data_IF_379011899380
#
_entry.id   IF_379011899380
#
_cell.length_a   1.000
_cell.length_b   1.000
_cell.length_c   1.000
_cell.angle_alpha   90.00
_cell.angle_beta   90.00
_cell.angle_gamma   90.00
#
_symmetry.space_group_name_H-M   'P 1'
#
loop_
_entity.id
_entity.type
_entity.pdbx_description
1 polymer ?
#
# COMPACT_ATOMS: atom_id res chain seq x y z
N UNK A 1 -13.62 -17.95 -4.75
CA UNK A 1 -12.82 -17.78 -4.13
C UNK A 1 -12.94 -16.14 -3.74
N UNK A 2 -13.66 -15.94 -2.13
CA UNK A 2 -13.70 -15.27 -1.67
C UNK A 2 -12.97 -14.73 -0.55
N UNK A 3 -11.87 -15.45 0.29
CA UNK A 3 -10.96 -15.19 1.17
C UNK A 3 -9.96 -15.56 0.99
N UNK A 4 -9.27 -15.64 -0.52
CA UNK A 4 -7.68 -15.67 -0.87
C UNK A 4 -7.11 -14.70 -0.48
N UNK A 5 -5.52 -15.10 -0.32
CA UNK A 5 -4.61 -13.50 -0.14
C UNK A 5 -3.68 -13.89 -0.65
N UNK A 6 -2.99 -13.26 -1.96
CA UNK A 6 -2.22 -13.19 -2.39
C UNK A 6 -0.44 -13.52 -1.94
N UNK A 7 -0.47 -12.79 -0.41
CA UNK A 7 0.46 -13.30 0.57
C UNK A 7 1.01 -14.79 0.62
N UNK A 8 0.42 -16.03 0.01
CA UNK A 8 0.70 -17.08 0.29
C UNK A 8 1.04 -17.47 -1.44
N UNK A 9 0.92 -16.55 -1.95
CA UNK A 9 1.34 -17.17 -3.32
C UNK A 9 3.33 -16.45 -3.25
N UNK A 10 4.09 -17.57 -3.58
CA UNK A 10 5.48 -17.15 -3.51
C UNK A 10 5.97 -16.52 -4.92
N UNK A 11 5.05 -16.52 -5.89
CA UNK A 11 5.19 -15.95 -7.18
C UNK A 11 4.68 -14.48 -7.09
N UNK A 12 4.04 -14.16 -6.16
CA UNK A 12 3.32 -12.12 -6.22
C UNK A 12 4.34 -11.88 -5.19
N UNK A 13 4.73 -12.80 -4.18
CA UNK A 13 5.71 -11.96 -3.23
C UNK A 13 7.20 -12.20 -2.95
N UNK A 14 7.24 -12.46 -4.74
CA UNK A 14 8.66 -12.14 -5.14
C UNK A 14 9.28 -10.77 -5.26
N UNK A 15 10.35 -10.25 -4.72
CA UNK A 15 10.73 -9.35 -5.04
C UNK A 15 10.61 -8.59 -6.33
N UNK A 16 11.41 -9.91 -7.09
CA UNK A 16 11.30 -9.93 -8.40
C UNK A 16 10.45 -9.81 -9.43
N UNK A 17 8.91 -9.96 -8.94
CA UNK A 17 8.06 -9.54 -9.92
C UNK A 17 7.05 -8.44 -9.69
N UNK A 18 6.68 -8.41 -10.50
CA UNK A 18 5.72 -6.74 -10.61
C UNK A 18 4.27 -7.31 -10.37
N UNK A 19 3.83 -7.59 -9.44
CA UNK A 19 2.57 -8.08 -9.23
C UNK A 19 1.13 -7.10 -9.54
N UNK A 20 0.63 -7.48 -10.11
CA UNK A 20 -0.48 -6.37 -11.08
C UNK A 20 -2.07 -7.18 -10.50
N UNK A 21 -2.73 -6.31 -9.49
CA UNK A 21 -3.94 -6.66 -9.32
C UNK A 21 -4.97 -5.96 -10.92
N UNK A 22 -6.38 -5.99 -10.55
CA UNK A 22 -7.27 -5.68 -11.30
C UNK A 22 -8.56 -4.82 -10.74
N UNK A 23 -8.53 -3.95 -11.78
CA UNK A 23 -9.59 -2.92 -11.63
C UNK A 23 -10.63 -3.59 -12.22
N UNK A 24 -12.22 -2.99 -12.24
CA UNK A 24 -13.36 -2.53 -13.07
C UNK A 24 -13.22 -1.58 -13.96
N UNK A 25 -13.76 -1.21 -14.84
CA UNK A 25 -14.07 0.34 -15.19
C UNK A 25 -14.22 1.29 -14.84
N UNK A 26 -15.00 0.73 -13.60
CA UNK A 26 -15.70 2.21 -12.95
C UNK A 26 -13.96 2.59 -11.80
N UNK A 27 -12.65 1.77 -11.85
CA UNK A 27 -11.79 2.00 -10.88
C UNK A 27 -11.90 1.45 -9.68
N UNK A 28 -13.35 0.30 -9.37
CA UNK A 28 -13.41 -0.32 -8.14
C UNK A 28 -12.22 -2.03 -8.08
N UNK A 29 -12.57 -2.33 -7.06
CA UNK A 29 -11.21 -3.58 -7.23
C UNK A 29 -12.34 -4.57 -7.87
N UNK A 30 -12.18 -5.29 -8.68
CA UNK A 30 -12.38 -6.47 -9.25
C UNK A 30 -12.67 -7.62 -8.05
N UNK A 31 -13.93 -8.53 -7.95
CA UNK A 31 -14.21 -9.68 -7.34
C UNK A 31 -13.97 -10.44 -6.89
N UNK A 32 -12.84 -11.09 -7.47
CA UNK A 32 -12.05 -11.69 -7.52
C UNK A 32 -10.57 -11.46 -6.98
N UNK A 33 -10.11 -10.24 -7.59
CA UNK A 33 -8.86 -9.93 -7.18
C UNK A 33 -8.31 -9.98 -5.72
N UNK A 34 -7.16 -10.44 -5.52
CA UNK A 34 -6.75 -11.11 -3.85
C UNK A 34 -5.71 -9.80 -3.66
N UNK A 35 -6.33 -9.42 -2.00
CA UNK A 35 -5.37 -8.57 -1.18
C UNK A 35 -4.34 -8.94 -0.68
N UNK A 36 -3.05 -8.54 -0.75
CA UNK A 36 -1.76 -8.69 -0.46
C UNK A 36 -1.09 -6.91 -0.42
N UNK A 37 0.01 -7.15 1.01
CA UNK A 37 1.23 -5.91 0.41
C UNK A 37 1.89 -6.36 -0.44
N UNK A 38 2.07 -7.67 -1.39
CA UNK A 38 2.91 -7.70 -2.69
C UNK A 38 2.61 -7.32 -3.74
N UNK A 39 0.87 -7.26 -3.52
CA UNK A 39 0.11 -6.16 -4.68
C UNK A 39 1.05 -5.06 -5.08
N UNK A 40 1.65 -4.67 -6.44
CA UNK A 40 2.19 -3.21 -6.51
C UNK A 40 1.35 -2.32 -7.22
N UNK A 41 0.53 -2.73 -8.11
CA UNK A 41 -0.36 -1.92 -8.84
C UNK A 41 -1.02 -2.98 -9.49
N UNK A 42 -2.31 -1.52 -9.90
CA UNK A 42 -3.52 -2.40 -10.93
C UNK A 42 -3.88 -2.03 -12.29
N UNK A 43 -4.21 -2.70 -13.27
CA UNK A 43 -4.92 -2.48 -14.02
C UNK A 43 -6.56 -2.84 -14.49
N UNK A 44 -7.05 -2.35 -15.40
CA UNK A 44 -8.02 -3.07 -16.03
C UNK A 44 -8.42 -4.49 -16.52
N UNK A 45 -9.54 -4.83 -16.31
CA UNK A 45 -9.92 -6.25 -16.61
C UNK A 45 -10.96 -6.28 -17.24
N UNK A 46 -11.04 -6.89 -17.96
CA UNK A 46 -12.55 -7.64 -18.98
C UNK A 46 -13.72 -7.65 -17.92
N UNK A 47 -13.57 -7.38 -16.80
CA UNK A 47 -14.82 -7.94 -15.78
C UNK A 47 -15.26 -6.49 -15.08
N UNK A 48 -16.67 -6.06 -15.95
CA UNK A 48 -17.59 -5.34 -15.95
C UNK A 48 -18.60 -5.37 -14.63
N UNK A 49 -18.85 -3.71 -14.60
CA UNK A 49 -20.17 -3.61 -13.53
C UNK A 49 -21.09 -2.73 -14.73
N UNK A 50 -22.12 -3.50 -14.69
CA UNK A 50 -23.33 -2.63 -15.42
C UNK A 50 -23.82 -2.42 -16.54
N UNK A 51 -22.97 -3.14 -17.99
CA UNK A 51 -23.20 -2.94 -19.17
C UNK A 51 -22.43 -3.88 -19.88
N UNK A 52 -23.17 -3.75 -21.27
CA UNK A 52 -22.34 -4.55 -22.54
C UNK A 52 -21.25 -3.84 -23.24
N UNK A 53 -20.46 -3.23 -22.91
CA UNK A 53 -19.19 -2.55 -23.26
C UNK A 53 -17.89 -3.85 -23.67
N UNK A 54 -17.13 -3.86 -24.67
CA UNK A 54 -16.17 -4.69 -24.78
C UNK A 54 -15.14 -3.70 -23.57
N UNK A 55 -14.62 -4.57 -22.34
CA UNK A 55 -13.70 -4.02 -21.89
C UNK A 55 -12.42 -4.28 -22.09
N UNK A 56 -11.98 -5.78 -22.15
CA UNK A 56 -10.38 -5.84 -22.77
C UNK A 56 -10.72 -7.33 -23.66
N UNK A 57 -10.08 -6.72 -24.84
CA UNK A 57 -10.59 -7.22 -26.08
C UNK A 57 -9.37 -7.80 -26.61
N UNK A 58 -9.40 -9.34 -26.83
CA UNK A 58 -8.19 -10.09 -26.98
C UNK A 58 -8.44 -10.82 -27.91
N UNK A 59 -7.11 -11.17 -29.37
CA UNK A 59 -7.35 -12.14 -30.11
C UNK A 59 -7.71 -13.32 -30.08
N UNK A 60 -8.72 -14.21 -30.39
CA UNK A 60 -8.61 -15.45 -30.18
C UNK A 60 -7.64 -16.73 -30.83
N UNK A 61 -8.00 -17.87 -30.30
CA UNK A 61 -7.72 -18.87 -30.99
C UNK A 61 -8.59 -18.96 -32.40
N UNK A 62 -7.92 -19.64 -33.51
CA UNK A 62 -8.84 -19.80 -34.82
C UNK A 62 -9.32 -18.12 -34.94
N UNK A 63 -8.19 -17.20 -35.04
CA UNK A 63 -8.50 -15.84 -36.11
C UNK A 63 -9.67 -15.30 -35.62
N UNK A 64 -10.11 -15.72 -33.89
CA UNK A 64 -11.15 -15.28 -33.59
C UNK A 64 -11.18 -14.08 -32.23
N UNK A 65 -12.19 -13.21 -32.03
CA UNK A 65 -11.96 -12.10 -30.72
C UNK A 65 -12.86 -12.50 -29.76
N UNK A 66 -12.10 -12.34 -28.41
CA UNK A 66 -12.75 -12.08 -27.47
C UNK A 66 -12.73 -10.58 -26.81
N UNK A 67 -13.93 -10.41 -26.31
CA UNK A 67 -14.38 -8.69 -26.13
C UNK A 67 -14.27 -8.86 -24.75
N UNK A 68 -14.42 -9.70 -23.98
CA UNK A 68 -14.96 -9.52 -22.52
C UNK A 68 -13.69 -10.61 -21.98
N UNK A 69 -12.66 -10.74 -21.41
CA UNK A 69 -11.41 -10.98 -21.29
C UNK A 69 -11.33 -10.95 -19.23
N UNK A 70 -12.23 -11.60 -18.31
CA UNK A 70 -11.76 -11.42 -17.24
C UNK A 70 -10.48 -11.63 -16.89
N UNK A 71 -10.45 -11.57 -15.36
CA UNK A 71 -9.44 -11.78 -14.14
C UNK A 71 -8.51 -11.00 -13.88
N UNK A 72 -7.44 -11.28 -13.18
CA UNK A 72 -6.31 -10.49 -13.26
C UNK A 72 -5.51 -11.28 -14.39
N UNK A 73 -5.53 -12.07 -14.81
CA UNK A 73 -4.84 -12.48 -16.05
C UNK A 73 -5.36 -11.70 -17.19
N UNK A 74 -6.09 -10.59 -17.11
CA UNK A 74 -6.11 -9.97 -18.17
C UNK A 74 -5.62 -8.65 -17.74
N UNK A 75 -5.37 -8.52 -17.13
CA UNK A 75 -5.05 -7.48 -16.12
C UNK A 75 -2.79 -6.83 -15.82
N UNK A 76 -2.72 -8.18 -15.91
CA UNK A 76 -0.96 -8.62 -16.47
C UNK A 76 -0.49 -8.19 -17.82
N UNK A 77 -1.29 -8.50 -18.65
CA UNK A 77 -0.42 -8.47 -20.05
C UNK A 77 -0.56 -6.85 -20.26
N UNK A 78 -1.80 -6.55 -19.85
CA UNK A 78 -2.08 -4.66 -19.99
C UNK A 78 -0.93 -4.01 -19.67
N UNK A 79 -0.30 -4.42 -18.52
CA UNK A 79 0.80 -4.17 -17.35
C UNK A 79 1.78 -4.14 -18.12
N UNK A 80 2.10 -5.48 -18.93
CA UNK A 80 3.46 -5.69 -19.55
C UNK A 80 3.65 -5.06 -20.86
N UNK A 81 2.15 -4.91 -21.51
CA UNK A 81 2.29 -3.45 -22.93
C UNK A 81 2.85 -2.11 -22.50
N UNK A 82 2.40 -1.87 -21.28
CA UNK A 82 2.64 -0.09 -20.92
C UNK A 82 4.25 -0.32 -20.05
N UNK A 83 4.47 -1.39 -19.42
CA UNK A 83 6.34 -1.75 -19.16
C UNK A 83 7.11 -1.73 -20.35
N UNK A 84 6.59 -2.35 -21.65
CA UNK A 84 6.98 -2.57 -22.93
C UNK A 84 7.84 -0.68 -23.13
N UNK A 85 6.52 -0.07 -23.86
CA UNK A 85 6.77 1.04 -23.95
C UNK A 85 7.18 2.20 -23.41
N UNK A 86 7.66 2.01 -22.13
CA UNK A 86 8.67 2.76 -20.58
C UNK A 86 10.07 2.24 -21.44
N UNK A 87 10.46 0.72 -21.52
CA UNK A 87 11.20 0.58 -21.99
C UNK A 87 11.44 0.76 -23.38
N UNK A 88 10.90 0.79 -24.18
CA UNK A 88 10.99 1.38 -25.39
C UNK A 88 11.97 2.53 -25.05
N UNK A 89 11.03 4.22 -24.59
CA UNK A 89 11.71 4.91 -24.14
C UNK A 89 13.08 5.11 -23.97
N UNK A 90 13.37 4.14 -23.01
CA UNK A 90 14.71 3.73 -21.66
C UNK A 90 14.41 2.62 -21.32
N UNK A 91 15.86 2.20 -22.44
CA UNK A 91 15.80 0.20 -22.55
C UNK A 91 16.88 0.10 -21.39
N UNK A 92 17.34 1.35 -20.98
CA UNK A 92 18.66 1.16 -19.37
C UNK A 92 17.96 1.48 -18.27
N UNK A 93 16.61 1.44 -17.98
CA UNK A 93 16.15 0.96 -17.35
C UNK A 93 16.49 -0.29 -16.25
N UNK A 94 16.41 -0.38 -15.29
CA UNK A 94 16.77 -1.86 -14.39
C UNK A 94 15.48 -2.18 -14.06
N UNK A 95 15.14 -3.58 -13.38
CA UNK A 95 14.04 -4.29 -13.11
C UNK A 95 13.43 -3.12 -12.10
N UNK A 96 14.68 -2.88 -10.94
CA UNK A 96 14.00 -1.71 -10.19
C UNK A 96 13.84 -0.69 -10.30
N UNK A 97 14.21 0.24 -11.30
CA UNK A 97 14.21 1.63 -12.09
C UNK A 97 12.63 1.40 -12.43
N UNK A 98 12.14 0.33 -13.22
CA UNK A 98 10.98 -0.08 -13.58
C UNK A 98 9.60 0.33 -12.34
N UNK A 99 9.94 -0.65 -11.10
CA UNK A 99 9.39 -0.61 -10.15
C UNK A 99 9.17 1.06 -9.21
N UNK A 100 10.50 1.68 -9.02
CA UNK A 100 10.08 3.19 -8.65
C UNK A 100 9.43 3.62 -9.71
N UNK A 101 9.21 3.47 -10.68
CA UNK A 101 8.52 4.10 -11.67
C UNK A 101 6.95 4.09 -11.53
N UNK A 102 6.32 2.87 -11.49
CA UNK A 102 5.52 2.26 -11.11
C UNK A 102 4.74 3.14 -9.64
N UNK A 103 5.72 3.23 -8.72
CA UNK A 103 5.13 3.70 -7.26
C UNK A 103 4.96 5.40 -7.21
N UNK A 104 5.91 5.75 -7.96
CA UNK A 104 5.84 7.42 -8.10
C UNK A 104 4.88 7.61 -9.62
N UNK A 105 4.37 7.03 -10.31
CA UNK A 105 3.40 7.79 -11.71
C UNK A 105 1.92 6.97 -10.77
N UNK A 106 2.17 5.78 -10.20
CA UNK A 106 0.40 5.35 -10.21
C UNK A 106 -0.54 6.66 -9.54
N UNK A 107 -2.00 5.89 -10.00
CA UNK A 107 -2.78 7.25 -9.66
C UNK A 107 -3.89 5.89 -8.95
N UNK A 108 -4.74 7.11 -7.75
CA UNK A 108 -5.32 6.18 -6.73
C UNK A 108 -7.12 6.21 -8.32
N UNK A 109 -7.28 5.02 -8.44
CA UNK A 109 -8.40 4.82 -9.14
C UNK A 109 -10.00 5.06 -8.40
N UNK A 110 -10.14 4.64 -6.99
CA UNK A 110 -10.93 4.70 -6.42
C UNK A 110 -10.44 5.26 -5.03
N UNK A 111 -10.57 6.75 -4.86
CA UNK A 111 -10.21 7.11 -3.59
C UNK A 111 -11.30 6.98 -2.39
N UNK A 112 -12.41 6.72 -2.76
CA UNK A 112 -13.37 6.17 -1.40
C UNK A 112 -13.02 4.82 -0.88
N UNK A 113 -12.98 3.86 -1.73
CA UNK A 113 -12.38 2.67 -1.02
C UNK A 113 -11.76 2.83 -0.07
N UNK A 114 -11.98 1.71 1.24
CA UNK A 114 -11.59 1.94 2.29
C UNK A 114 -10.10 1.04 2.36
N UNK A 115 -9.07 1.65 2.79
CA UNK A 115 -7.90 0.70 3.43
C UNK A 115 -6.64 1.78 2.64
N UNK A 116 -6.95 2.83 2.01
CA UNK A 116 -5.77 3.55 1.88
C UNK A 116 -4.68 4.75 2.31
N UNK A 117 -3.34 4.63 2.57
CA UNK A 117 -2.46 5.07 3.38
C UNK A 117 -1.74 5.52 2.95
N UNK A 118 -0.57 6.68 3.52
CA UNK A 118 0.12 7.27 2.83
C UNK A 118 1.39 6.28 3.27
N UNK A 119 2.39 5.70 2.40
CA UNK A 119 4.03 5.18 3.63
C UNK A 119 4.50 6.23 3.59
N UNK A 120 5.80 5.57 4.40
CA UNK A 120 7.09 6.61 4.93
C UNK A 120 7.55 7.28 3.78
N UNK A 121 7.74 6.93 2.43
CA UNK A 121 8.05 7.42 1.59
C UNK A 121 7.09 8.25 0.51
N UNK A 122 6.00 8.52 1.72
CA UNK A 122 5.24 9.53 0.83
C UNK A 122 4.03 9.51 -0.28
N UNK A 123 3.99 8.21 -0.63
CA UNK A 123 3.48 7.25 -1.21
C UNK A 123 1.74 7.02 -1.13
N UNK A 124 0.75 6.89 -1.99
CA UNK A 124 -0.66 5.79 -1.19
C UNK A 124 0.16 4.59 -1.57
N UNK A 125 -0.84 4.08 -0.99
CA UNK A 125 -0.55 2.41 -0.98
C UNK A 125 -2.33 1.78 -0.14
N UNK A 126 -2.71 0.60 -0.89
CA UNK A 126 -3.39 -0.04 -0.80
C UNK A 126 -3.12 -1.46 -1.38
N UNK A 127 -3.44 -2.25 0.01
CA UNK A 127 -3.49 -4.16 -0.41
C UNK A 127 -4.48 -4.60 -1.04
N UNK A 128 -5.26 -3.88 -1.97
CA UNK A 128 -6.22 -4.19 -3.24
C UNK A 128 -5.47 -3.68 -4.30
N UNK A 129 -5.19 -2.33 -4.51
CA UNK A 129 -4.78 -1.63 -5.04
C UNK A 129 -3.13 -1.39 -5.28
N UNK A 130 -2.21 -2.06 -4.50
CA UNK A 130 -0.84 -1.30 -4.79
C UNK A 130 -0.62 0.13 -4.75
N UNK A 131 0.34 0.10 -5.16
CA UNK A 131 0.72 2.15 -5.24
C UNK A 131 -0.94 2.74 -6.04
N UNK A 132 -1.65 1.94 -7.30
CA UNK A 132 -2.71 2.46 -7.86
C UNK A 132 -3.00 2.21 -9.28
N UNK A 133 -3.48 2.48 -9.64
CA UNK A 133 -3.91 2.12 -11.53
C UNK A 133 -2.63 2.94 -12.21
N UNK A 134 -1.86 1.84 -13.25
CA UNK A 134 -1.14 2.82 -14.14
C UNK A 134 -0.96 3.23 -14.99
N UNK A 135 -0.29 4.44 -15.12
CA UNK A 135 -0.63 5.75 -15.90
C UNK A 135 0.68 5.42 -17.21
N UNK A 136 0.03 4.59 -18.17
CA UNK A 136 1.31 5.00 -19.04
C UNK A 136 1.97 6.09 -19.58
N UNK A 137 1.11 6.96 -20.16
CA UNK A 137 1.04 8.56 -20.01
C UNK A 137 2.85 8.64 -19.64
N UNK A 138 2.07 8.87 -18.04
CA UNK A 138 3.21 9.32 -17.15
C UNK A 138 3.93 9.03 -16.88
N UNK A 139 3.81 7.46 -17.41
CA UNK A 139 5.41 6.38 -16.85
C UNK A 139 6.16 6.53 -18.13
N UNK A 140 5.89 6.76 -19.18
CA UNK A 140 6.55 6.93 -20.42
C UNK A 140 6.95 8.29 -20.20
N UNK A 141 6.39 9.37 -19.98
CA UNK A 141 7.02 11.05 -19.72
C UNK A 141 8.48 10.74 -18.25
N UNK A 142 7.69 9.97 -17.51
CA UNK A 142 9.14 9.88 -16.40
C UNK A 142 10.16 8.80 -16.60
N UNK A 143 9.98 8.10 -17.41
CA UNK A 143 11.04 7.29 -17.71
C UNK A 143 12.07 8.14 -18.88
N UNK A 144 12.01 8.69 -19.54
CA UNK A 144 12.76 9.52 -20.37
C UNK A 144 13.72 10.53 -19.41
N UNK A 145 13.42 10.66 -18.35
CA UNK A 145 14.07 11.75 -17.55
C UNK A 145 14.58 11.18 -15.97
N UNK A 146 14.31 9.52 -16.08
CA UNK A 146 14.68 9.03 -15.51
C UNK A 146 16.16 8.23 -14.50
N UNK A 147 16.79 8.52 -13.68
CA UNK A 147 17.69 8.02 -13.22
C UNK A 147 17.68 7.00 -12.41
N UNK A 148 18.91 5.91 -12.68
CA UNK A 148 18.90 4.45 -12.33
C UNK A 148 19.24 4.60 -10.77
N UNK A 149 18.44 3.93 -10.03
CA UNK A 149 18.92 3.76 -8.59
C UNK A 149 20.18 3.43 -8.25
N UNK A 150 20.58 3.49 -7.15
CA UNK A 150 21.62 2.99 -6.52
C UNK A 150 22.06 1.69 -6.62
N UNK A 151 23.16 0.91 -6.85
CA UNK A 151 22.74 -0.67 -6.38
C UNK A 151 22.57 -1.17 -5.06
N UNK A 152 21.64 -2.52 -5.18
CA UNK A 152 20.55 -3.02 -4.26
C UNK A 152 21.59 -3.46 -2.97
N UNK A 153 21.57 -3.01 -1.79
CA UNK A 153 21.97 -3.66 -0.93
C UNK A 153 20.72 -4.72 -0.03
N UNK A 154 21.55 -5.76 0.47
CA UNK A 154 20.35 -6.66 1.06
C UNK A 154 21.39 -6.55 2.73
N UNK A 155 20.17 -6.32 3.96
CA UNK A 155 20.51 -6.19 5.13
C UNK A 155 19.36 -7.55 5.54
N UNK A 156 19.97 -8.15 6.35
CA UNK A 156 19.24 -9.29 7.08
C UNK A 156 19.78 -9.37 8.20
N UNK A 157 18.41 -9.74 9.32
CA UNK A 157 18.42 -9.68 10.73
C UNK A 157 17.90 -10.49 11.19
N UNK A 158 18.18 -11.78 12.08
CA UNK A 158 17.73 -13.46 12.22
C UNK A 158 17.38 -12.38 13.85
N UNK A 159 16.38 -13.22 14.47
CA UNK A 159 15.79 -12.26 15.73
C UNK A 159 15.41 -14.27 16.15
N UNK A 160 16.07 -14.36 17.30
CA UNK A 160 15.50 -15.61 17.68
C UNK A 160 14.98 -15.47 19.22
N UNK A 161 13.62 -15.95 18.91
CA UNK A 161 12.21 -15.59 20.26
C UNK A 161 12.43 -16.43 21.46
N UNK A 162 12.90 -15.88 22.45
CA UNK A 162 13.08 -16.55 23.50
C UNK A 162 12.24 -16.14 24.68
N UNK A 163 11.17 -16.80 25.59
CA UNK A 163 10.72 -18.18 24.96
C UNK A 163 10.07 -18.07 23.75
N UNK A 164 10.27 -19.10 23.41
CA UNK A 164 9.60 -19.44 22.02
C UNK A 164 7.38 -18.97 21.94
N UNK A 165 7.16 -18.73 20.92
CA UNK A 165 5.68 -17.89 20.72
C UNK A 165 5.04 -19.21 20.26
N UNK A 166 3.75 -19.57 20.96
CA UNK A 166 3.17 -20.86 20.79
C UNK A 166 1.46 -19.72 19.85
N UNK A 167 1.55 -20.86 18.34
CA UNK A 167 0.53 -20.31 17.93
C UNK A 167 -0.78 -21.33 17.85
N UNK A 168 -1.74 -20.48 18.81
CA UNK A 168 -2.88 -21.48 18.96
C UNK A 168 -3.51 -21.66 17.29
N UNK A 169 -4.53 -22.44 17.14
CA UNK A 169 -5.30 -22.34 15.86
C UNK A 169 -6.02 -21.35 15.99
N UNK A 170 -6.47 -20.57 14.57
CA UNK A 170 -6.94 -19.09 14.15
C UNK A 170 -6.59 -17.86 15.27
N UNK A 171 -5.25 -18.09 16.08
CA UNK A 171 -4.56 -17.38 16.73
C UNK A 171 -3.83 -16.54 15.75
N UNK A 172 -3.32 -15.21 16.74
CA UNK A 172 -2.07 -14.66 16.11
C UNK A 172 -1.35 -14.36 16.86
N UNK A 173 -0.05 -13.93 16.72
CA UNK A 173 1.07 -13.76 17.65
C UNK A 173 1.63 -12.32 17.02
N UNK A 174 1.77 -11.38 17.63
CA UNK A 174 2.74 -9.94 17.64
C UNK A 174 4.45 -10.37 17.98
N UNK A 175 5.07 -9.78 17.26
CA UNK A 175 6.21 -9.92 17.10
C UNK A 175 7.26 -8.71 17.02
N UNK A 176 7.76 -7.76 17.77
CA UNK A 176 8.45 -6.58 17.62
C UNK A 176 9.75 -6.74 17.16
N UNK A 177 10.10 -6.42 15.83
CA UNK A 177 11.26 -6.65 15.65
C UNK A 177 11.80 -4.75 15.36
N UNK A 178 13.06 -4.96 16.03
CA UNK A 178 14.28 -3.56 16.47
C UNK A 178 15.08 -3.43 14.97
N UNK A 179 15.26 -3.04 14.16
CA UNK A 179 15.93 -2.95 12.92
C UNK A 179 16.16 -1.40 12.96
N UNK A 180 17.85 -1.83 12.28
CA UNK A 180 18.91 -0.52 12.74
C UNK A 180 19.33 -0.90 11.01
N UNK A 181 18.68 -1.23 10.00
CA UNK A 181 18.90 -1.30 8.41
C UNK A 181 20.00 -1.49 8.75
N UNK A 182 20.98 -2.44 9.10
CA UNK A 182 22.71 -2.52 8.97
C UNK A 182 23.44 -1.11 9.00
N UNK A 183 23.36 -0.14 9.88
CA UNK A 183 24.22 1.42 10.02
C UNK A 183 25.20 0.38 10.69
N UNK A 184 26.11 1.09 9.99
CA UNK A 184 27.44 1.02 9.91
C UNK A 184 28.24 0.27 9.37
N UNK A 185 27.59 -0.40 8.41
CA UNK A 185 27.73 -1.40 7.86
C UNK A 185 28.12 -1.39 6.18
N UNK A 186 29.00 -1.67 5.51
CA UNK A 186 28.69 -1.92 3.88
C UNK A 186 27.52 -2.29 3.06
N UNK A 187 26.23 -2.99 3.85
CA UNK A 187 25.21 -3.24 3.60
C UNK A 187 24.05 -2.27 3.93
N UNK A 188 24.51 -1.01 4.75
CA UNK A 188 23.30 -0.04 5.64
C UNK A 188 22.44 0.18 4.02
N UNK A 189 20.94 0.19 4.69
CA UNK A 189 20.35 0.88 3.87
C UNK A 189 19.36 2.37 4.74
N UNK A 190 19.61 3.01 3.79
CA UNK A 190 19.04 4.29 4.26
C UNK A 190 17.59 4.49 3.38
N UNK A 191 17.35 4.24 2.61
CA UNK A 191 16.26 3.90 1.42
C UNK A 191 15.82 2.76 1.19
N UNK A 192 14.19 2.52 1.39
CA UNK A 192 13.85 1.11 1.68
C UNK A 192 13.27 0.94 0.39
N UNK A 193 13.32 -0.27 0.07
CA UNK A 193 12.82 -0.60 -1.44
C UNK A 193 11.52 -2.02 -1.14
N UNK A 194 11.90 -3.04 -0.37
CA UNK A 194 11.42 -3.94 -0.29
C UNK A 194 11.64 -4.68 1.27
N UNK A 195 10.79 -5.37 1.86
CA UNK A 195 10.88 -6.14 3.18
C UNK A 195 10.25 -7.25 2.67
N UNK A 196 11.16 -8.17 3.26
CA UNK A 196 10.42 -9.55 3.65
C UNK A 196 10.40 -10.24 5.01
N UNK A 197 9.39 -11.03 5.50
CA UNK A 197 9.34 -11.85 6.73
C UNK A 197 9.46 -13.07 6.67
N UNK A 198 10.31 -13.77 6.72
CA UNK A 198 10.24 -15.42 6.61
C UNK A 198 10.42 -16.27 8.36
N UNK A 199 10.17 -16.88 8.35
CA UNK A 199 9.91 -17.76 9.07
C UNK A 199 11.71 -18.26 9.00
N UNK A 200 12.23 -19.54 9.58
CA UNK A 200 13.13 -20.00 9.78
C UNK A 200 12.41 -21.43 9.24
N UNK A 201 12.44 -21.55 7.93
CA UNK A 201 12.18 -22.92 7.20
C UNK A 201 12.88 -24.39 7.57
N UNK A 202 12.03 -24.72 8.56
CA UNK A 202 12.19 -25.89 9.43
C UNK A 202 11.92 -25.93 10.90
N UNK A 203 11.31 -25.10 11.10
CA UNK A 203 10.67 -24.91 12.92
C UNK A 203 9.63 -25.68 13.30
N UNK A 204 8.90 -25.89 12.15
CA UNK A 204 7.91 -27.38 12.32
C UNK A 204 7.76 -28.80 12.08
N UNK A 205 8.84 -29.52 12.89
CA UNK A 205 9.44 -30.60 12.78
C UNK A 205 8.32 -31.73 12.76
N UNK A 206 6.96 -31.51 12.41
CA UNK A 206 5.57 -32.24 12.47
C UNK A 206 5.03 -31.78 14.36
N UNK A 207 3.93 -31.22 14.21
CA UNK A 207 2.85 -31.47 15.22
C UNK A 207 2.07 -32.23 15.41
N UNK A 208 2.06 -33.87 15.68
CA UNK A 208 1.21 -34.85 15.72
C UNK A 208 0.53 -34.76 16.56
N UNK A 209 -0.81 -34.92 17.09
CA UNK A 209 -1.34 -34.99 18.36
C UNK A 209 -2.35 -36.58 17.92
N UNK A 210 -2.93 -37.23 18.55
CA UNK A 210 -3.62 -38.17 18.17
C UNK A 210 -5.01 -38.26 18.28
N UNK A 211 -5.30 -37.26 18.34
CA UNK A 211 -7.12 -36.61 17.63
C UNK A 211 -6.86 -35.20 16.98
N UNK A 212 -7.74 -35.62 15.90
CA UNK A 212 -8.02 -34.11 14.95
C UNK A 212 -8.11 -32.70 15.45
N UNK A 213 -7.78 -32.53 16.67
CA UNK A 213 -8.50 -31.33 16.95
C UNK A 213 -7.44 -30.38 16.51
N UNK A 214 -7.06 -29.21 15.95
CA UNK A 214 -6.03 -28.20 15.43
C UNK A 214 -4.73 -28.20 16.15
N UNK A 215 -4.12 -28.15 14.88
CA UNK A 215 -2.56 -27.88 15.40
C UNK A 215 -2.12 -26.46 15.37
N UNK A 216 -1.60 -26.56 16.80
CA UNK A 216 -0.96 -25.36 17.31
C UNK A 216 0.71 -25.50 16.94
N UNK A 217 0.94 -24.66 16.21
CA UNK A 217 2.13 -23.83 15.96
C UNK A 217 3.11 -23.64 17.05
N UNK A 218 4.46 -23.35 16.63
CA UNK A 218 6.27 -22.60 17.33
C UNK A 218 6.56 -21.75 16.44
N UNK A 219 6.26 -20.49 16.90
CA UNK A 219 7.79 -19.75 15.88
C UNK A 219 8.60 -19.67 17.19
N UNK A 220 9.76 -19.83 16.40
CA UNK A 220 11.12 -20.07 17.26
C UNK A 220 11.84 -18.98 16.84
N UNK A 221 12.03 -18.51 15.30
CA UNK A 221 13.20 -17.21 15.03
C UNK A 221 12.07 -16.76 13.79
N UNK A 222 12.83 -15.74 13.72
CA UNK A 222 11.70 -14.87 12.12
C UNK A 222 13.40 -14.06 11.85
N UNK A 223 13.16 -14.31 10.56
CA UNK A 223 14.33 -13.65 9.80
C UNK A 223 14.02 -12.45 8.68
N UNK A 224 14.15 -10.99 9.10
CA UNK A 224 13.67 -9.75 8.53
C UNK A 224 14.83 -9.58 7.07
N UNK A 225 14.65 -9.72 6.54
CA UNK A 225 15.53 -9.50 5.05
C UNK A 225 14.76 -8.06 4.78
N UNK A 226 15.67 -6.44 4.60
CA UNK A 226 15.20 -5.60 3.76
C UNK A 226 16.37 -5.20 2.77
N UNK A 227 15.48 -4.79 1.77
CA UNK A 227 16.63 -4.31 0.40
C UNK A 227 16.09 -3.07 -0.22
N UNK A 228 17.11 -2.33 -0.37
CA UNK A 228 17.08 -0.73 -0.63
C UNK A 228 18.71 -0.56 -1.17
N UNK A 229 18.35 0.78 -1.07
CA UNK A 229 19.74 1.91 -1.54
C UNK A 229 20.25 2.63 0.02
N UNK A 230 21.44 2.70 -0.32
CA UNK A 230 22.12 3.93 0.26
C UNK A 230 21.86 5.22 -0.51
N UNK A 231 21.70 6.15 0.28
CA UNK A 231 22.18 7.72 -0.36
C UNK A 231 22.55 8.63 0.70
N UNK A 232 23.37 9.75 0.33
CA UNK A 232 23.44 10.05 1.76
C UNK A 232 21.89 11.16 1.85
N UNK A 233 21.72 10.92 3.35
CA UNK A 233 20.44 11.65 3.92
C UNK A 233 20.28 12.66 3.60
N UNK A 234 18.82 12.19 3.16
CA UNK A 234 17.93 13.70 2.16
C UNK A 234 17.68 14.10 4.07
N UNK A 235 18.07 15.04 4.13
CA UNK A 235 17.40 15.22 5.88
C UNK A 235 15.31 15.16 5.49
N UNK A 236 15.48 13.96 6.11
CA UNK A 236 13.78 13.50 6.34
C UNK A 236 13.46 14.80 6.62
N UNK A 237 12.51 15.41 6.54
CA UNK A 237 11.90 16.70 7.10
C UNK A 237 11.78 16.34 8.42
N UNK A 238 12.57 17.16 9.26
CA UNK A 238 12.70 16.73 10.32
C UNK A 238 11.24 16.88 11.40
N UNK A 239 10.41 16.04 11.40
CA UNK A 239 9.24 15.73 12.35
C UNK A 239 10.09 14.37 12.59
N UNK A 240 9.74 13.73 14.02
CA UNK A 240 9.63 12.81 14.71
C UNK A 240 8.68 12.04 14.04
N UNK A 241 8.79 10.67 14.15
CA UNK A 241 7.93 9.44 13.52
C UNK A 241 6.40 9.59 14.49
N UNK A 242 5.10 10.44 13.56
CA UNK A 242 4.47 10.84 14.42
C UNK A 242 3.38 9.61 14.07
N UNK A 243 3.21 8.63 13.52
CA UNK A 243 2.80 7.23 13.73
C UNK A 243 3.24 6.13 12.95
N UNK A 244 3.10 5.72 13.28
CA UNK A 244 3.32 3.86 12.76
C UNK A 244 2.10 2.95 11.82
N UNK A 245 1.90 2.55 10.67
CA UNK A 245 0.79 1.64 9.87
C UNK A 245 1.04 0.55 10.21
N UNK A 246 0.55 -0.58 11.25
CA UNK A 246 0.44 -2.11 10.89
C UNK A 246 -0.93 -2.60 10.43
N UNK A 247 -1.08 -3.67 9.74
CA UNK A 247 -2.06 -3.92 9.19
C UNK A 247 -3.45 -2.95 8.55
N UNK A 248 -2.48 -2.04 8.35
CA UNK A 248 -3.58 -1.13 7.42
C UNK A 248 -4.23 0.09 8.18
N UNK A 249 -3.91 0.14 9.93
CA UNK A 249 -4.44 1.10 11.07
C UNK A 249 -3.00 1.87 11.10
N UNK A 250 -3.22 3.33 11.34
CA UNK A 250 -2.58 4.34 11.67
C UNK A 250 -2.48 4.47 13.05
N UNK A 251 -1.20 4.29 14.13
CA UNK A 251 -1.22 4.66 15.22
C UNK A 251 -0.42 5.54 15.51
N UNK A 252 -0.71 6.79 16.49
CA UNK A 252 0.00 7.93 16.71
C UNK A 252 0.66 7.57 17.75
N UNK A 253 2.33 8.46 17.82
CA UNK A 253 3.32 7.94 18.54
C UNK A 253 3.17 9.22 19.61
N UNK A 254 3.25 8.91 20.89
CA UNK A 254 3.17 9.84 21.58
C UNK A 254 4.33 10.34 22.03
N UNK A 255 4.53 11.62 22.23
CA UNK A 255 5.68 12.36 22.21
C UNK A 255 5.85 12.65 23.60
N UNK A 256 7.08 13.08 24.30
CA UNK A 256 7.70 13.27 25.58
C UNK A 256 7.79 15.07 25.95
N UNK A 257 6.53 15.33 26.43
CA UNK A 257 6.85 16.66 27.08
C UNK A 257 7.43 17.06 28.38
N UNK A 258 8.69 17.59 28.29
CA UNK A 258 9.53 18.16 29.09
C UNK A 258 8.82 17.75 30.68
N UNK A 259 9.72 16.77 31.64
CA UNK A 259 9.57 16.58 33.08
C UNK A 259 9.59 17.57 33.77
N UNK A 260 8.44 17.42 34.99
CA UNK A 260 8.41 18.08 36.44
C UNK A 260 8.17 16.99 37.02
N UNK A 261 9.19 16.61 38.25
CA UNK A 261 9.68 16.13 38.77
C UNK A 261 8.50 16.08 40.09
N UNK A 262 8.09 14.54 40.33
CA UNK A 262 7.18 15.21 41.59
C UNK A 262 5.21 13.70 41.71
N UNK A 263 5.42 13.44 40.64
CA UNK A 263 4.38 12.21 40.17
C UNK A 263 5.03 11.51 38.96
N UNK A 264 4.63 9.95 39.69
CA UNK A 264 5.05 8.77 39.39
C UNK A 264 5.08 9.21 37.34
N UNK A 265 6.24 8.34 36.89
CA UNK A 265 6.88 8.24 35.72
C UNK A 265 5.75 7.96 34.64
N UNK A 266 5.80 8.77 33.65
CA UNK A 266 4.31 8.58 32.34
C UNK A 266 5.02 7.17 31.58
N UNK A 267 3.80 6.09 31.53
CA UNK A 267 3.62 4.70 30.93
C UNK A 267 4.77 5.38 29.48
N UNK A 268 5.34 4.25 29.12
CA UNK A 268 6.23 4.72 28.22
C UNK A 268 5.12 3.76 27.07
N UNK A 269 6.05 4.27 25.87
CA UNK A 269 4.84 4.17 24.31
C UNK A 269 3.94 2.59 24.60
N UNK A 270 5.22 1.68 24.61
CA UNK A 270 5.31 0.14 25.07
C UNK A 270 3.77 -0.51 26.10
N UNK A 271 3.44 0.63 27.02
CA UNK A 271 2.96 0.32 28.50
C UNK A 271 1.17 0.63 27.94
N UNK A 272 1.38 1.97 27.00
CA UNK A 272 0.18 2.84 26.47
C UNK A 272 -0.10 1.71 25.10
N UNK A 273 0.46 1.21 24.37
CA UNK A 273 0.13 0.41 23.23
C UNK A 273 -0.65 -1.16 23.91
N UNK A 274 -0.13 -1.66 24.89
CA UNK A 274 -0.68 -2.45 25.79
C UNK A 274 -2.01 -2.42 26.67
N UNK A 275 -2.13 -0.94 27.17
CA UNK A 275 -3.68 -0.75 28.03
C UNK A 275 -4.65 -0.31 26.35
N UNK A 276 -4.36 0.15 25.04
CA UNK A 276 -4.93 0.47 24.34
C UNK A 276 -5.49 -0.94 23.63
N UNK A 277 -5.00 -2.01 23.60
CA UNK A 277 -5.20 -3.04 23.42
C UNK A 277 -6.61 -4.06 24.07
N UNK A 278 -5.49 -4.06 25.24
CA UNK A 278 -6.65 -4.64 26.38
C UNK A 278 -7.83 -4.32 26.51
N UNK A 279 -8.33 -2.62 26.66
CA UNK A 279 -9.04 -2.26 27.55
C UNK A 279 -10.88 -2.34 25.93
N UNK A 280 -10.40 -2.71 24.99
CA UNK A 280 -11.20 -2.78 23.91
C UNK A 280 -11.77 -1.02 23.32
N UNK A 281 -10.98 -0.16 23.40
CA UNK A 281 -11.41 1.19 23.12
C UNK A 281 -11.09 1.90 21.61
N UNK A 282 -11.19 1.06 20.68
CA UNK A 282 -11.22 1.25 19.29
C UNK A 282 -11.93 0.24 18.56
N UNK A 283 -13.14 0.64 17.74
CA UNK A 283 -13.79 0.24 16.70
C UNK A 283 -13.72 0.88 15.45
N UNK A 284 -14.01 -0.26 14.87
CA UNK A 284 -13.00 0.30 13.24
C UNK A 284 -14.45 1.44 12.96
N UNK A 285 -14.76 1.99 13.63
CA UNK A 285 -16.34 3.17 13.45
C UNK A 285 -16.35 4.03 14.00
N UNK A 286 -14.89 4.41 14.71
CA UNK A 286 -14.65 5.74 15.36
C UNK A 286 -13.30 6.30 14.69
N UNK A 287 -13.54 6.38 13.72
CA UNK A 287 -12.42 6.88 13.09
C UNK A 287 -13.11 8.23 12.01
N UNK A 288 -12.87 9.48 12.30
CA UNK A 288 -13.46 10.79 11.76
C UNK A 288 -12.30 11.73 11.25
N UNK A 289 -12.21 11.63 9.43
CA UNK A 289 -11.39 12.83 9.11
C UNK A 289 -11.51 13.93 9.42
N UNK A 290 -10.48 14.69 9.68
CA UNK A 290 -10.63 16.12 10.12
C UNK A 290 -11.04 16.94 8.32
N UNK A 291 -11.73 18.28 8.92
CA UNK A 291 -12.50 18.82 8.35
C UNK A 291 -11.18 19.50 7.81
N UNK A 292 -10.79 19.76 6.28
CA UNK A 292 -9.54 21.01 5.78
C UNK A 292 -9.51 22.56 6.27
N UNK A 293 -9.40 23.34 6.46
CA UNK A 293 -8.92 24.67 7.30
C UNK A 293 -9.81 25.40 6.37
N UNK A 294 -10.81 26.06 6.89
CA UNK A 294 -11.73 27.15 6.11
C UNK A 294 -10.82 27.95 6.47
N UNK A 295 -10.35 29.00 5.58
CA UNK A 295 -10.16 30.65 5.60
C UNK A 295 -11.05 31.45 6.14
N UNK A 296 -10.23 31.78 7.47
CA UNK A 296 -11.21 32.89 8.37
C UNK A 296 -10.56 34.17 7.49
N UNK A 297 -11.12 35.45 7.24
CA UNK A 297 -10.53 36.60 6.58
C UNK A 297 -10.82 37.26 8.04
N UNK A 298 -9.44 38.17 7.86
CA UNK A 298 -9.56 39.67 9.04
C UNK A 298 -10.60 40.59 8.75
N UNK A 299 -10.88 40.85 9.57
CA UNK A 299 -11.65 42.18 10.08
C UNK A 299 -11.39 43.46 9.52
N UNK A 300 -12.30 44.11 9.12
CA UNK A 300 -12.33 45.75 8.81
C UNK A 300 -12.71 46.58 7.73
N UNK A 301 -13.34 47.01 7.59
CA UNK A 301 -14.18 48.21 7.38
C UNK A 301 -15.27 48.98 6.35
N UNK A 302 -16.43 48.61 6.79
CA UNK A 302 -17.62 49.69 6.41
C UNK A 302 -18.57 49.01 5.06
N UNK A 303 -19.94 49.51 5.67
CA UNK A 303 -20.98 49.26 4.58
C UNK A 303 -21.75 50.47 4.62
N UNK A 304 -22.11 51.00 3.65
CA UNK A 304 -23.71 50.60 3.53
C UNK A 304 -24.29 50.81 1.46
N UNK A 305 -25.44 50.70 1.01
CA UNK A 305 -26.43 49.90 1.69
C UNK A 305 -27.15 49.75 0.18
N UNK A 306 -28.56 48.66 0.67
CA UNK A 306 -29.32 48.05 -0.39
C UNK A 306 -30.27 49.44 -1.06
N UNK A 307 -30.75 49.05 -2.41
CA UNK A 307 -32.08 48.01 -2.69
C UNK A 307 -32.22 47.30 -3.59
N UNK A 308 -32.45 45.77 -3.80
CA UNK A 308 -33.84 45.70 -4.28
C UNK A 308 -34.23 45.58 -5.60
N UNK A 309 -34.73 44.07 -6.23
CA UNK A 309 -35.81 43.81 -6.86
C UNK A 309 -35.68 43.30 -8.20
N UNK A 310 -36.22 41.80 -8.65
CA UNK A 310 -37.14 41.12 -9.62
C UNK A 310 -36.80 40.76 -10.88
N UNK A 311 -37.19 39.66 -11.26
CA UNK A 311 -37.42 39.27 -12.34
C UNK A 311 -36.92 38.08 -13.24
N UNK A 312 -37.62 36.97 -13.21
CA UNK A 312 -37.41 36.23 -14.10
C UNK A 312 -38.38 36.54 -15.49
N UNK A 313 -38.88 35.23 -16.37
CA UNK A 313 -37.95 34.17 -17.22
C UNK A 313 -37.21 34.02 -18.16
N UNK A 314 -36.98 32.67 -18.89
CA UNK A 314 -37.28 32.11 -20.10
C UNK A 314 -36.50 32.50 -21.71
N UNK A 315 -35.56 31.99 -22.20
CA UNK A 315 -36.13 31.75 -23.77
C UNK A 315 -34.98 30.30 -23.77
N UNK A 316 -36.41 29.21 -24.64
CA UNK A 316 -36.06 28.15 -25.07
C UNK A 316 -35.04 28.84 -26.62
N UNK A 317 -34.50 27.66 -27.09
CA UNK A 317 -34.67 27.79 -28.65
C UNK A 317 -33.63 26.43 -28.97
N UNK A 318 -33.99 25.00 -29.25
CA UNK A 318 -34.41 24.23 -30.69
C UNK A 318 -33.22 24.76 -31.60
N UNK A 319 -32.57 23.83 -32.38
CA UNK A 319 -32.42 23.07 -33.12
C UNK A 319 -31.07 22.77 -33.92
N UNK A 320 -30.94 21.52 -34.72
CA UNK A 320 -29.60 21.36 -34.99
C UNK A 320 -29.44 21.16 -36.65
N UNK A 321 -28.19 20.69 -36.87
CA UNK A 321 -27.56 20.36 -38.21
C UNK A 321 -26.96 18.89 -38.12
#
# INVERSE_FOLDING_TARGET
>A
MQHDHCGADGYVNSIHSVAIGAVTQTGKPAYFGEPCPGVMAVTLTGAGVGGALPLVTVTAVADGCVTHFPGTSSAAPIAAGILALVLEVNPELTWRDVQHLVASTAKIPDPEEPGWNINAAGYHVHHRYGFGLLDAGLMVQQAALFNAVAPQRRCTQDVTLDPSRILSPGGGISVDIQSEACRGRTNEISSLEHVQVTDRRGTVRSCARPSEEEAAGALLAVTLVLYGTSGPRRAAHGRPLQSIVSMGSRHLVPHAGAHQTGRRPPLGLIQWIYRMERDRKVRAADITKPAGPQLRPTSGQESPTRPAAAGRPSRDKDQPR
#
